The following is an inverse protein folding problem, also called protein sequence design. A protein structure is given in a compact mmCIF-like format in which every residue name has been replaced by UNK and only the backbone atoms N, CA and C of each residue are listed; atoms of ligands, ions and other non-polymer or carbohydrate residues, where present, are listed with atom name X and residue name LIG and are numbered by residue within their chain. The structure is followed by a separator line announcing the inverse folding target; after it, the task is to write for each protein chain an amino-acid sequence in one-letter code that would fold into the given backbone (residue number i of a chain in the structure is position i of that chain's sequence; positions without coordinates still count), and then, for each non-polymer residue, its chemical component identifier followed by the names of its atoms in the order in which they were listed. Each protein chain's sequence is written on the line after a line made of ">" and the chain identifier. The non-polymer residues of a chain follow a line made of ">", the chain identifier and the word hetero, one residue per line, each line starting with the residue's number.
data_IF_620977125923
#
_entry.id   IF_620977125923
#
_cell.length_a   1.000
_cell.length_b   1.000
_cell.length_c   1.000
_cell.angle_alpha   90.00
_cell.angle_beta   90.00
_cell.angle_gamma   90.00
#
_symmetry.space_group_name_H-M   'P 1'
#
loop_
_entity.id
_entity.type
_entity.pdbx_description
1 polymer ?
#
# COMPACT_ATOMS: atom_id res chain seq x y z
N UNK A 1 -17.06 -16.48 29.25
CA UNK A 1 -18.37 -15.77 28.50
C UNK A 1 -17.87 -14.57 27.96
N UNK A 2 -17.92 -13.88 29.39
CA UNK A 2 -18.04 -12.01 29.25
C UNK A 2 -16.77 -11.64 28.84
N UNK A 3 -15.70 -11.96 29.83
CA UNK A 3 -14.33 -11.80 29.58
C UNK A 3 -13.76 -12.21 28.32
N UNK A 4 -14.26 -13.29 28.41
CA UNK A 4 -13.45 -13.86 26.30
C UNK A 4 -14.10 -12.79 25.45
N UNK A 5 -15.34 -12.03 25.12
CA UNK A 5 -15.54 -11.71 24.25
C UNK A 5 -15.11 -10.04 24.45
N UNK A 6 -14.24 -9.32 25.65
CA UNK A 6 -13.76 -8.36 26.30
C UNK A 6 -12.04 -8.44 25.47
N UNK A 7 -11.58 -9.77 25.40
CA UNK A 7 -10.24 -9.98 25.38
C UNK A 7 -10.44 -9.98 23.67
N UNK A 8 -11.15 -10.36 22.75
CA UNK A 8 -11.24 -10.51 21.81
C UNK A 8 -11.83 -9.30 21.03
N UNK A 9 -12.49 -8.39 21.55
CA UNK A 9 -12.49 -7.00 21.00
C UNK A 9 -11.47 -6.45 21.55
N UNK A 10 -10.74 -6.40 22.08
CA UNK A 10 -10.06 -5.74 22.59
C UNK A 10 -8.29 -6.04 21.63
N UNK A 11 -8.52 -7.22 21.55
CA UNK A 11 -7.25 -7.56 20.21
C UNK A 11 -7.30 -7.21 18.93
N UNK A 12 -8.75 -7.44 18.86
CA UNK A 12 -9.06 -7.25 17.07
C UNK A 12 -9.21 -5.64 17.12
N UNK A 13 -9.37 -5.09 18.12
CA UNK A 13 -9.33 -3.87 17.54
C UNK A 13 -7.84 -3.08 17.87
N UNK A 14 -7.07 -3.38 18.30
CA UNK A 14 -5.97 -3.18 18.18
C UNK A 14 -5.10 -3.84 17.17
N UNK A 15 -5.40 -5.10 16.30
CA UNK A 15 -5.17 -5.32 15.23
C UNK A 15 -5.73 -4.54 13.85
N UNK A 16 -6.88 -4.04 14.26
CA UNK A 16 -7.77 -2.93 13.19
C UNK A 16 -6.68 -1.48 13.53
N UNK A 17 -6.47 -1.08 14.30
CA UNK A 17 -5.43 0.32 14.34
C UNK A 17 -4.14 -0.10 13.89
N UNK A 18 -3.28 -1.12 14.25
CA UNK A 18 -1.74 -1.71 13.60
C UNK A 18 -2.36 -1.58 12.06
N UNK A 19 -3.65 -2.09 11.40
CA UNK A 19 -3.94 -2.11 9.80
C UNK A 19 -4.14 -0.76 9.45
N UNK A 20 -4.75 0.61 10.28
CA UNK A 20 -4.95 1.91 9.63
C UNK A 20 -3.62 2.52 9.72
N UNK A 21 -2.21 2.56 10.99
CA UNK A 21 -1.56 2.74 11.42
C UNK A 21 -0.21 1.97 9.56
N UNK A 22 -0.35 0.82 9.18
CA UNK A 22 0.54 0.59 8.19
C UNK A 22 -0.24 1.34 6.95
N UNK A 23 -1.53 1.21 6.45
CA UNK A 23 -1.79 2.38 5.40
C UNK A 23 -1.61 3.51 5.59
N UNK A 24 -1.44 3.82 6.64
CA UNK A 24 -1.44 5.72 6.80
C UNK A 24 0.05 6.02 6.29
N UNK A 25 1.12 5.08 6.69
CA UNK A 25 2.09 5.06 6.50
C UNK A 25 3.53 4.40 5.15
N UNK A 26 2.04 3.48 4.51
CA UNK A 26 1.88 3.12 3.46
C UNK A 26 3.00 1.73 2.86
N UNK A 27 3.13 1.53 4.34
CA UNK A 27 4.05 -0.03 4.71
C UNK A 27 2.68 -1.02 4.24
N UNK A 28 2.43 -1.39 2.86
CA UNK A 28 1.65 -2.24 2.70
C UNK A 28 2.49 -3.90 2.35
N UNK A 29 3.46 -3.68 2.41
CA UNK A 29 4.17 -5.17 2.72
C UNK A 29 3.94 -6.14 3.54
N UNK A 30 3.73 -5.45 4.87
CA UNK A 30 3.34 -5.89 6.51
C UNK A 30 1.55 -6.04 6.62
N UNK A 31 0.91 -5.47 5.70
CA UNK A 31 -0.26 -5.80 5.67
C UNK A 31 -1.04 -7.26 5.73
N UNK A 32 -0.46 -8.34 4.88
CA UNK A 32 -0.72 -9.24 5.08
C UNK A 32 -0.35 -10.23 6.11
N UNK A 33 0.79 -10.28 6.68
CA UNK A 33 0.79 -10.55 8.01
C UNK A 33 -0.30 -10.10 9.32
N UNK A 34 -0.49 -9.09 9.25
CA UNK A 34 -1.15 -8.41 10.10
C UNK A 34 -3.23 -9.07 10.04
N UNK A 35 -3.31 -9.16 8.68
CA UNK A 35 -4.74 -9.66 7.85
C UNK A 35 -4.43 -11.00 8.51
N UNK A 36 -3.59 -11.98 8.11
CA UNK A 36 -3.16 -13.45 8.99
C UNK A 36 -3.07 -13.55 10.82
N UNK A 37 -2.91 -12.39 11.22
CA UNK A 37 -3.08 -12.36 12.85
C UNK A 37 -4.94 -12.24 12.91
N UNK A 38 -5.16 -11.32 12.05
CA UNK A 38 -7.03 -10.65 12.53
C UNK A 38 -7.61 -12.72 12.59
N UNK A 39 -7.34 -13.22 10.60
CA UNK A 39 -8.15 -14.42 10.69
C UNK A 39 -7.90 -15.54 11.28
N UNK A 40 -6.80 -15.43 11.95
CA UNK A 40 -6.19 -16.64 12.77
C UNK A 40 -7.11 -16.23 14.32
N UNK A 41 -7.29 -14.95 14.82
CA UNK A 41 -7.78 -14.62 16.04
C UNK A 41 -9.37 -15.02 16.10
N UNK A 42 -9.96 -14.60 14.15
CA UNK A 42 -11.70 -14.24 13.84
C UNK A 42 -11.88 -16.14 13.73
N UNK A 43 -11.09 -17.24 13.85
CA UNK A 43 -11.19 -18.53 13.17
C UNK A 43 -10.88 -19.49 14.53
N UNK A 44 -10.13 -18.80 15.84
CA UNK A 44 -10.20 -18.89 17.16
C UNK A 44 -11.70 -19.06 18.20
N UNK A 45 -12.30 -18.81 17.32
CA UNK A 45 -13.67 -17.90 18.08
C UNK A 45 -14.98 -18.73 17.92
N UNK A 46 -15.56 -18.67 18.26
CA UNK A 46 -17.48 -19.79 18.19
C UNK A 46 -18.22 -18.54 17.72
N UNK A 47 -17.88 -16.97 18.43
CA UNK A 47 -19.03 -16.16 17.95
C UNK A 47 -18.22 -15.10 18.26
N UNK A 48 -18.26 -14.23 17.19
CA UNK A 48 -18.47 -12.71 17.02
C UNK A 48 -19.51 -11.96 17.13
N UNK A 49 -19.47 -10.84 17.97
CA UNK A 49 -20.76 -9.63 17.78
C UNK A 49 -20.75 -9.45 16.26
N UNK A 50 -21.96 -9.21 15.87
CA UNK A 50 -22.77 -8.51 14.47
C UNK A 50 -22.10 -7.18 14.81
N UNK A 51 -22.16 -6.36 15.54
CA UNK A 51 -22.19 -4.90 15.51
C UNK A 51 -19.96 -5.18 14.90
N UNK A 52 -19.37 -6.13 16.00
CA UNK A 52 -18.33 -5.97 15.82
C UNK A 52 -17.74 -6.38 14.37
N UNK A 53 -18.18 -7.14 13.57
CA UNK A 53 -18.23 -7.81 12.16
C UNK A 53 -18.24 -6.50 11.74
N UNK A 54 -19.66 -5.98 11.33
CA UNK A 54 -20.16 -4.48 10.64
C UNK A 54 -18.82 -3.22 10.65
N UNK A 55 -18.21 -3.29 11.78
CA UNK A 55 -17.29 -2.09 11.90
C UNK A 55 -16.13 -2.49 11.52
N UNK A 56 -15.59 -3.71 11.30
CA UNK A 56 -14.65 -4.80 10.50
C UNK A 56 -14.52 -4.23 9.03
N UNK A 57 -15.91 -4.84 8.54
CA UNK A 57 -16.55 -4.82 7.25
C UNK A 57 -16.27 -3.24 6.54
N UNK A 58 -16.86 -2.08 7.55
CA UNK A 58 -16.87 -1.05 7.11
C UNK A 58 -15.39 -0.36 7.04
N UNK A 59 -14.45 -0.64 7.93
CA UNK A 59 -13.18 -0.21 8.27
C UNK A 59 -12.26 -0.60 6.83
N UNK A 60 -12.53 -1.96 6.46
CA UNK A 60 -12.21 -2.87 5.38
C UNK A 60 -12.18 -1.80 3.72
N UNK A 61 -13.47 -1.56 3.96
CA UNK A 61 -14.00 -0.74 2.57
C UNK A 61 -13.56 0.55 2.68
N UNK A 62 -13.27 1.27 3.69
CA UNK A 62 -12.43 2.62 3.96
C UNK A 62 -10.59 1.99 3.43
N UNK A 63 -10.37 1.03 3.99
CA UNK A 63 -8.81 1.05 3.64
C UNK A 63 -8.86 0.38 2.13
N UNK A 64 -9.56 -0.48 1.52
CA UNK A 64 -9.36 -0.56 0.22
C UNK A 64 -9.43 0.59 -0.16
N UNK A 65 -10.33 1.12 -0.12
CA UNK A 65 -10.39 2.92 -1.20
C UNK A 65 -9.19 3.62 -0.79
N UNK A 66 -8.83 3.77 0.19
CA UNK A 66 -7.32 4.47 1.00
C UNK A 66 -6.39 3.97 -0.09
N UNK A 67 -6.06 2.63 -0.06
CA UNK A 67 -4.95 1.97 -0.84
C UNK A 67 -5.41 1.88 -2.29
N UNK A 68 -6.20 1.80 -3.11
CA UNK A 68 -6.59 2.63 -4.15
C UNK A 68 -6.55 3.33 -4.81
N UNK A 69 -6.35 4.56 -4.00
CA UNK A 69 -6.32 6.16 -4.43
C UNK A 69 -4.85 6.03 -4.10
N UNK A 70 -4.18 5.80 -2.87
CA UNK A 70 -2.46 5.36 -3.18
C UNK A 70 -1.74 5.42 -4.30
N UNK A 71 -2.27 3.45 -4.38
CA UNK A 71 -1.89 2.78 -6.07
C UNK A 71 -2.02 3.81 -7.19
N UNK A 72 -2.87 4.60 -7.42
CA UNK A 72 -3.46 5.40 -8.06
C UNK A 72 -1.71 6.64 -9.01
N UNK A 73 -1.90 7.19 -7.35
CA UNK A 73 -0.96 8.11 -6.81
C UNK A 73 0.38 8.09 -7.57
N UNK A 74 0.73 6.19 -6.92
CA UNK A 74 2.32 5.92 -7.20
C UNK A 74 2.23 5.45 -8.83
N UNK A 75 1.37 4.81 -9.48
CA UNK A 75 0.90 4.94 -11.13
C UNK A 75 1.60 5.99 -11.73
N UNK A 76 0.78 7.16 -11.57
CA UNK A 76 1.12 8.58 -12.32
C UNK A 76 2.08 8.89 -11.99
N UNK A 77 2.98 8.87 -10.52
CA UNK A 77 4.55 8.90 -10.32
C UNK A 77 5.51 8.19 -11.40
N UNK A 78 5.11 6.98 -11.22
CA UNK A 78 5.88 6.11 -12.49
C UNK A 78 5.54 6.04 -14.04
N UNK A 79 4.44 6.80 -13.94
CA UNK A 79 4.12 7.18 -15.79
C UNK A 79 4.90 8.76 -15.79
N UNK A 80 4.72 9.60 -15.08
CA UNK A 80 5.94 10.69 -15.05
C UNK A 80 7.34 10.17 -15.08
N UNK A 81 7.91 9.53 -14.30
CA UNK A 81 9.21 8.84 -14.44
C UNK A 81 9.93 8.16 -15.18
N UNK A 82 8.59 7.66 -15.85
CA UNK A 82 8.99 6.72 -17.37
C UNK A 82 9.46 7.79 -18.34
N UNK A 83 8.73 9.14 -18.28
CA UNK A 83 8.53 9.68 -19.20
C UNK A 83 9.74 10.79 -19.00
N UNK A 84 10.16 11.03 -17.78
CA UNK A 84 11.33 12.03 -17.54
C UNK A 84 12.88 11.51 -18.06
N UNK A 85 12.72 9.64 -17.81
CA UNK A 85 13.92 8.79 -18.10
C UNK A 85 13.87 8.93 -19.73
N UNK A 86 12.95 8.92 -20.34
CA UNK A 86 12.83 9.07 -22.16
C UNK A 86 13.41 10.53 -22.79
N UNK A 87 13.08 11.51 -21.90
CA UNK A 87 13.45 12.76 -22.37
C UNK A 87 15.06 13.33 -21.93
N UNK A 88 15.10 12.14 -20.83
CA UNK A 88 17.07 11.82 -20.89
C UNK A 88 17.71 11.61 -21.65
N UNK A 89 16.75 10.14 -21.91
CA UNK A 89 17.76 9.52 -22.99
C UNK A 89 17.69 10.28 -24.33
N UNK A 90 16.72 10.65 -24.82
CA UNK A 90 16.55 11.51 -26.08
C UNK A 90 17.55 12.95 -26.07
N UNK A 91 17.80 13.77 -24.62
CA UNK A 91 19.12 14.69 -24.44
C UNK A 91 20.14 14.21 -24.99
N UNK A 92 20.74 13.18 -24.01
CA UNK A 92 22.34 12.39 -24.45
C UNK A 92 22.21 11.84 -25.65
N UNK A 93 21.40 11.37 -26.19
CA UNK A 93 21.53 10.50 -27.78
C UNK A 93 21.72 11.58 -28.72
N UNK A 94 21.00 12.73 -28.49
CA UNK A 94 21.56 14.29 -29.00
C UNK A 94 22.97 15.11 -29.18
N UNK A 95 23.09 15.03 -27.73
CA UNK A 95 24.13 15.39 -27.27
C UNK A 95 25.21 14.75 -27.49
N UNK A 96 25.53 13.52 -27.88
CA UNK A 96 26.26 12.86 -27.89
C UNK A 96 26.85 12.38 -29.60
N UNK A 97 25.63 12.94 -30.07
CA UNK A 97 25.60 13.13 -31.67
C UNK A 97 26.15 13.96 -32.54
N UNK A 98 25.80 15.42 -31.63
CA UNK A 98 26.84 16.55 -31.61
C UNK A 98 27.98 16.74 -31.00
N UNK A 99 28.82 15.81 -30.39
CA UNK A 99 30.25 15.60 -30.02
C UNK A 99 30.47 14.83 -30.93
N UNK A 100 29.92 14.40 -31.52
CA UNK A 100 31.07 12.96 -32.89
C UNK A 100 31.28 13.77 -33.92
N UNK A 101 31.99 14.85 -33.98
CA UNK A 101 32.56 15.04 -35.52
C UNK A 101 33.32 16.34 -35.59
N UNK A 102 34.57 16.94 -34.17
CA UNK A 102 35.34 18.20 -34.85
C UNK A 102 36.80 17.86 -35.32
N UNK A 103 36.78 16.29 -35.68
CA UNK A 103 38.14 16.17 -36.18
C UNK A 103 38.63 15.54 -37.44
N UNK A 104 37.40 15.86 -38.21
CA UNK A 104 37.71 15.12 -39.73
C UNK A 104 38.03 16.21 -40.95
N UNK A 105 38.63 17.47 -40.24
CA UNK A 105 39.27 18.12 -41.61
C UNK A 105 40.65 18.49 -41.30
N UNK A 106 41.63 17.31 -41.25
CA UNK A 106 43.11 18.32 -41.68
C UNK A 106 43.72 16.76 -43.08
#
# INVERSE_FOLDING_TARGET
>A
MQADNEALVKQLTQIEKELDILIDSERYEEIPSILEKRARLIKSVTKIPDWLINSIREADKKRTEKIKSGMTKISEEISKAKKAELVLKNYYGIHDAEGGRIDERR
#
